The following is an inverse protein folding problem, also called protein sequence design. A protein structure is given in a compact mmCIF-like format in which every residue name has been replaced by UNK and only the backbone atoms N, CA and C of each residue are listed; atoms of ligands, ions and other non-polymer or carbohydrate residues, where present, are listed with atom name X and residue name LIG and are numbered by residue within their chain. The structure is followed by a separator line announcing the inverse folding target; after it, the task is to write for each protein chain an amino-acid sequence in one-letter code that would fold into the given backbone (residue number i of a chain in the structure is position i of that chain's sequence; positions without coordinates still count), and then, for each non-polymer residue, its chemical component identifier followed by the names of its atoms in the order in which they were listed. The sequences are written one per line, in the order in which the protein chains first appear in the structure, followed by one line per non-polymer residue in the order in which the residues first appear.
data_IF_758588288339
#
_entry.id   IF_758588288339
#
_cell.length_a   1.000
_cell.length_b   1.000
_cell.length_c   1.000
_cell.angle_alpha   90.00
_cell.angle_beta   90.00
_cell.angle_gamma   90.00
#
_symmetry.space_group_name_H-M   'P 1'
#
loop_
_entity.id
_entity.type
_entity.pdbx_description
1 polymer ?
#
# COMPACT_ATOMS: atom_id res chain seq x y z
N UNK A 1 -22.99 -9.03 -4.80
CA UNK A 1 -21.89 -8.40 -4.04
C UNK A 1 -21.61 -6.94 -4.06
N UNK A 2 -21.82 -6.35 -3.22
CA UNK A 2 -21.16 -4.94 -3.39
C UNK A 2 -20.00 -4.44 -3.14
N UNK A 3 -19.33 -4.31 -4.01
CA UNK A 3 -17.99 -3.53 -4.16
C UNK A 3 -18.16 -2.60 -2.79
N UNK A 4 -16.45 -2.97 -2.26
CA UNK A 4 -16.49 -2.40 -1.00
C UNK A 4 -16.08 -1.12 -1.65
N UNK A 5 -17.10 -0.08 -0.63
CA UNK A 5 -17.04 1.46 -1.52
C UNK A 5 -15.94 1.89 -0.69
N UNK A 6 -15.67 1.63 0.02
CA UNK A 6 -13.93 2.24 0.80
C UNK A 6 -12.40 1.80 -0.18
N UNK A 7 -12.71 0.80 -1.04
CA UNK A 7 -11.68 0.07 -1.86
C UNK A 7 -10.86 1.45 -2.80
N UNK A 8 -9.73 2.04 -2.15
CA UNK A 8 -9.52 3.12 -3.39
C UNK A 8 -8.70 2.74 -4.55
N UNK A 9 -7.76 1.38 -4.31
CA UNK A 9 -6.97 0.59 -4.66
C UNK A 9 -6.65 -0.80 -4.93
N UNK A 10 -7.39 -1.46 -5.81
CA UNK A 10 -6.78 -2.72 -6.42
C UNK A 10 -5.96 -2.99 -7.61
N UNK A 11 -4.81 -3.91 -7.26
CA UNK A 11 -4.29 -4.52 -8.30
C UNK A 11 -3.98 -5.93 -8.36
N UNK A 12 -4.07 -6.95 -8.88
CA UNK A 12 -3.49 -8.19 -9.42
C UNK A 12 -2.32 -8.45 -9.75
N UNK A 13 -2.02 -7.60 -10.80
CA UNK A 13 -1.26 -8.06 -11.74
C UNK A 13 0.20 -8.10 -11.17
N UNK A 14 0.48 -7.71 -9.73
CA UNK A 14 1.84 -7.37 -9.18
C UNK A 14 1.86 -7.93 -7.65
N UNK A 15 3.32 -8.39 -8.01
CA UNK A 15 3.58 -9.29 -6.56
C UNK A 15 4.60 -7.89 -5.89
N UNK A 16 4.37 -7.97 -4.36
CA UNK A 16 4.47 -6.58 -3.71
C UNK A 16 4.02 -7.06 -2.35
N UNK A 17 4.88 -5.90 -1.62
CA UNK A 17 3.99 -6.11 -0.33
C UNK A 17 3.71 -4.44 0.28
N UNK A 18 3.18 -4.54 1.55
CA UNK A 18 2.62 -3.37 1.86
C UNK A 18 3.09 -3.40 2.87
N UNK A 19 3.75 -1.62 3.30
CA UNK A 19 4.39 -1.36 4.47
C UNK A 19 3.44 -0.53 5.41
N UNK A 20 2.78 -0.48 6.67
CA UNK A 20 1.83 0.10 7.21
C UNK A 20 2.80 0.57 8.64
N UNK A 21 2.71 2.22 8.63
CA UNK A 21 3.26 3.07 9.86
C UNK A 21 1.97 3.61 10.38
N UNK A 22 1.91 3.10 11.87
CA UNK A 22 0.38 3.29 12.62
C UNK A 22 0.75 4.19 13.77
N UNK A 23 0.28 5.79 13.41
CA UNK A 23 0.57 6.42 14.85
C UNK A 23 -0.66 6.31 15.74
N UNK A 24 -1.22 7.08 16.80
CA UNK A 24 -2.75 6.87 17.37
C UNK A 24 -3.74 8.19 16.22
N UNK A 25 -3.20 8.58 15.74
CA UNK A 25 -3.59 9.97 14.63
C UNK A 25 -4.03 8.99 13.43
N UNK A 26 -3.30 8.40 12.57
CA UNK A 26 -3.34 7.74 11.48
C UNK A 26 -2.32 6.81 11.74
N UNK A 27 -3.06 6.76 10.19
CA UNK A 27 -1.83 5.14 9.47
C UNK A 27 -1.24 5.81 7.58
N UNK A 28 -0.39 5.65 7.61
CA UNK A 28 0.61 5.72 6.58
C UNK A 28 0.81 4.18 5.73
N UNK A 29 0.44 3.88 4.91
CA UNK A 29 0.16 2.56 3.84
C UNK A 29 0.86 2.84 2.66
N UNK A 30 2.15 2.04 2.53
CA UNK A 30 2.72 2.13 1.18
C UNK A 30 2.89 0.98 0.24
N UNK A 31 2.26 0.82 -1.06
CA UNK A 31 2.16 -0.28 -1.64
C UNK A 31 3.44 -0.08 -2.47
N UNK A 32 3.78 -1.13 -2.23
CA UNK A 32 5.47 -1.36 -3.09
C UNK A 32 4.92 -2.79 -4.38
N UNK A 33 5.81 -2.71 -5.34
CA UNK A 33 5.82 -3.50 -5.96
C UNK A 33 7.39 -4.12 -6.62
N UNK A 34 7.26 -5.09 -6.43
CA UNK A 34 8.79 -5.64 -6.70
C UNK A 34 9.05 -6.01 -7.92
N UNK A 35 10.72 -6.44 -8.47
CA UNK A 35 10.33 -6.98 -9.67
C UNK A 35 10.37 -8.55 -9.82
N UNK A 36 10.89 -9.54 -8.48
CA UNK A 36 10.77 -10.55 -8.81
C UNK A 36 10.30 -10.78 -6.69
N UNK A 37 9.52 -12.34 -6.86
CA UNK A 37 9.13 -12.41 -5.32
C UNK A 37 10.24 -14.21 -5.45
N UNK A 38 11.23 -14.27 -5.92
CA UNK A 38 12.08 -15.66 -5.32
C UNK A 38 12.46 -15.08 -4.21
N UNK A 39 12.57 -15.48 -3.14
CA UNK A 39 13.28 -15.54 -2.36
C UNK A 39 14.76 -16.73 -2.17
N UNK A 40 16.07 -15.70 -1.77
CA UNK A 40 16.31 -14.73 -1.23
C UNK A 40 16.54 -13.41 -1.81
N UNK A 41 15.85 -13.45 -3.09
CA UNK A 41 16.00 -12.08 -3.89
C UNK A 41 15.54 -11.09 -3.37
N UNK A 42 14.33 -10.76 -2.66
CA UNK A 42 13.34 -9.94 -3.00
C UNK A 42 13.89 -8.79 -1.81
N UNK A 43 14.67 -8.49 -1.03
CA UNK A 43 15.45 -7.43 -0.55
C UNK A 43 16.05 -6.61 -1.34
N UNK A 44 17.17 -7.27 -2.34
CA UNK A 44 17.95 -7.08 -3.20
C UNK A 44 17.29 -6.74 -4.75
N UNK A 45 15.88 -6.75 -5.11
CA UNK A 45 14.95 -7.04 -6.14
C UNK A 45 14.47 -5.07 -5.99
N UNK A 46 14.66 -4.10 -7.24
CA UNK A 46 14.14 -3.12 -7.58
C UNK A 46 12.72 -3.03 -6.50
N UNK A 47 12.52 -1.92 -6.30
CA UNK A 47 11.49 -2.18 -5.42
C UNK A 47 10.44 -0.75 -5.64
N UNK A 48 9.18 -0.42 -6.66
CA UNK A 48 9.19 1.01 -6.91
C UNK A 48 7.79 1.26 -5.61
N UNK A 49 7.65 2.34 -5.28
CA UNK A 49 6.14 3.12 -4.58
C UNK A 49 5.30 2.78 -5.62
N UNK A 50 4.17 2.02 -5.41
CA UNK A 50 3.05 2.36 -6.93
C UNK A 50 1.76 3.38 -5.92
N UNK A 51 1.65 2.83 -4.65
CA UNK A 51 0.56 4.01 -4.08
C UNK A 51 0.91 4.06 -2.42
N UNK A 52 0.88 5.69 -1.96
CA UNK A 52 1.03 5.90 -0.88
C UNK A 52 -0.54 6.49 -0.12
N UNK A 53 -1.14 6.02 0.80
CA UNK A 53 -2.32 6.24 1.45
C UNK A 53 -1.80 7.34 2.58
N UNK A 54 -2.84 7.92 3.19
CA UNK A 54 -3.04 8.78 4.73
C UNK A 54 -4.23 7.83 4.76
N UNK A 55 -4.32 7.41 6.29
CA UNK A 55 -5.31 7.06 6.89
C UNK A 55 -5.64 7.56 7.92
N UNK A 56 -6.59 8.58 8.23
CA UNK A 56 -7.13 9.42 9.34
C UNK A 56 -8.00 8.75 10.51
N UNK A 57 -7.99 8.40 11.54
CA UNK A 57 -8.29 7.84 12.62
C UNK A 57 -9.76 8.30 12.75
N UNK A 58 -9.76 9.38 13.07
CA UNK A 58 -11.25 10.64 13.30
C UNK A 58 -12.03 10.59 12.27
N UNK A 59 -11.67 10.66 11.47
CA UNK A 59 -12.89 10.64 9.72
C UNK A 59 -12.61 9.27 9.00
N UNK A 60 -11.82 8.55 9.30
CA UNK A 60 -11.89 7.56 8.87
C UNK A 60 -11.39 7.66 7.01
N UNK A 61 -10.39 9.19 7.05
CA UNK A 61 -10.91 9.24 5.62
C UNK A 61 -9.30 8.71 5.18
N UNK A 62 -9.18 7.98 3.76
CA UNK A 62 -8.43 7.52 2.86
C UNK A 62 -7.94 8.47 2.03
N UNK A 63 -6.58 9.60 2.36
CA UNK A 63 -5.84 10.08 1.14
C UNK A 63 -4.94 9.37 0.63
N UNK A 64 -5.06 9.71 -0.82
CA UNK A 64 -3.85 9.21 -2.00
C UNK A 64 -2.73 10.47 -1.40
N UNK A 65 -1.66 10.24 -1.15
CA UNK A 65 -0.58 11.01 -0.99
C UNK A 65 1.26 10.43 -1.86
N UNK A 66 0.94 9.76 -2.68
CA UNK A 66 1.39 9.56 -3.72
C UNK A 66 1.94 10.53 -4.66
N UNK A 67 3.55 10.93 -4.58
CA UNK A 67 4.07 11.95 -4.97
C UNK A 67 4.30 12.50 -6.49
#
# INVERSE_FOLDING_TARGET
MSLNKNLKFFNSHYHGYAICDITPEEAIVELWRVSSIEEPEVEQTEKILVKKYRVKRDTNTIEDITG
#
